data_IF_828412920974
#
_entry.id   IF_828412920974
#
_cell.length_a   1.000
_cell.length_b   1.000
_cell.length_c   1.000
_cell.angle_alpha   90.00
_cell.angle_beta   90.00
_cell.angle_gamma   90.00
#
_symmetry.space_group_name_H-M   'P 1'
#
loop_
_entity.id
_entity.type
_entity.pdbx_description
1 polymer ?
#
# COMPACT_ATOMS: atom_id res chain seq x y z
N UNK A 1 -10.17 -13.05 6.75
CA UNK A 1 -10.15 -11.22 5.77
C UNK A 1 -11.30 -10.59 6.28
N UNK A 2 -11.22 -9.11 6.67
CA UNK A 2 -11.88 -7.99 6.92
C UNK A 2 -13.02 -8.17 7.43
N UNK A 3 -14.06 -8.63 6.05
CA UNK A 3 -15.12 -8.87 6.37
C UNK A 3 -15.72 -10.04 6.79
N UNK A 4 -14.99 -10.77 7.46
CA UNK A 4 -15.01 -11.99 8.35
C UNK A 4 -15.25 -11.36 9.36
N UNK A 5 -14.88 -10.56 9.76
CA UNK A 5 -14.88 -9.32 11.38
C UNK A 5 -16.00 -8.26 11.07
N UNK A 6 -16.74 -8.36 10.45
CA UNK A 6 -18.15 -7.42 10.04
C UNK A 6 -17.72 -6.18 10.27
N UNK A 7 -16.10 -5.83 9.46
CA UNK A 7 -16.04 -4.28 8.82
C UNK A 7 -16.69 -4.88 7.76
N UNK A 8 -17.39 -3.18 7.61
CA UNK A 8 -17.48 -3.04 6.17
C UNK A 8 -16.71 -2.25 5.28
N UNK A 9 -16.54 -3.36 4.34
CA UNK A 9 -15.08 -3.14 3.43
C UNK A 9 -15.25 -3.08 2.30
N UNK A 10 -14.97 -1.72 1.56
CA UNK A 10 -14.52 -0.90 0.49
C UNK A 10 -12.92 -1.53 0.00
N UNK A 11 -13.19 -2.38 -1.26
CA UNK A 11 -12.00 -2.07 -1.32
C UNK A 11 -11.82 -1.83 -3.19
N UNK A 12 -10.57 -1.46 -3.73
CA UNK A 12 -10.14 -0.72 -4.76
C UNK A 12 -8.82 -1.75 -5.19
N UNK A 13 -8.92 -1.87 -6.37
CA UNK A 13 -8.15 -2.13 -7.35
C UNK A 13 -7.82 -1.04 -8.58
N UNK A 14 -6.65 -1.67 -9.53
CA UNK A 14 -6.62 -0.71 -10.97
C UNK A 14 -7.00 -1.73 -12.00
N UNK A 15 -6.90 -2.78 -11.34
CA UNK A 15 -6.90 -4.20 -12.20
C UNK A 15 -8.33 -4.73 -11.96
N UNK A 16 -8.87 -5.34 -13.33
CA UNK A 16 -10.44 -5.87 -13.53
C UNK A 16 -10.29 -7.17 -13.13
N UNK A 17 -8.59 -8.10 -13.21
CA UNK A 17 -8.76 -9.24 -13.32
C UNK A 17 -8.53 -9.52 -11.76
N UNK A 18 -8.02 -7.97 -10.95
CA UNK A 18 -8.04 -8.45 -9.37
C UNK A 18 -9.11 -8.52 -8.46
N UNK A 19 -10.19 -7.73 -9.19
CA UNK A 19 -11.23 -7.55 -8.49
C UNK A 19 -12.27 -8.48 -8.88
N UNK A 20 -12.21 -9.32 -10.13
CA UNK A 20 -13.57 -10.32 -10.40
C UNK A 20 -12.59 -11.41 -9.77
N UNK A 21 -11.21 -11.62 -9.02
CA UNK A 21 -10.82 -12.25 -8.27
C UNK A 21 -11.61 -12.35 -6.70
N UNK A 22 -11.40 -10.51 -6.12
CA UNK A 22 -12.08 -10.89 -5.15
C UNK A 22 -13.54 -10.98 -4.81
N UNK A 23 -14.63 -10.27 -5.99
CA UNK A 23 -15.61 -10.72 -6.55
C UNK A 23 -15.96 -12.19 -5.91
N UNK A 24 -15.48 -13.01 -6.73
CA UNK A 24 -15.48 -14.45 -6.44
C UNK A 24 -15.47 -14.87 -5.46
N UNK A 25 -13.79 -14.82 -4.49
CA UNK A 25 -13.76 -14.78 -3.18
C UNK A 25 -14.41 -14.50 -2.05
N UNK A 26 -15.20 -13.63 -2.49
CA UNK A 26 -16.18 -12.96 -1.19
C UNK A 26 -17.72 -13.51 -1.21
N UNK A 27 -17.76 -14.00 -3.14
CA UNK A 27 -19.14 -14.68 -2.92
C UNK A 27 -18.84 -16.02 -2.44
N UNK A 28 -18.25 -16.74 -2.93
CA UNK A 28 -17.96 -17.91 -2.31
C UNK A 28 -17.98 -17.90 -0.74
N UNK A 29 -17.91 -16.81 -0.29
CA UNK A 29 -18.07 -17.47 1.75
C UNK A 29 -18.80 -16.25 1.95
N UNK A 30 -19.85 -15.70 1.10
CA UNK A 30 -21.31 -14.60 1.83
C UNK A 30 -20.85 -13.63 2.31
N UNK A 31 -19.75 -12.75 2.08
CA UNK A 31 -19.17 -11.84 2.73
C UNK A 31 -19.30 -10.63 1.58
N UNK A 32 -19.95 -9.38 2.42
CA UNK A 32 -19.92 -8.27 2.14
C UNK A 32 -18.91 -7.07 1.47
N UNK A 33 -18.29 -6.95 0.28
CA UNK A 33 -17.27 -6.68 -0.09
C UNK A 33 -17.93 -5.63 -1.77
N UNK A 34 -17.56 -4.13 -1.27
CA UNK A 34 -18.14 -3.47 -2.21
C UNK A 34 -16.76 -3.08 -2.76
N UNK A 35 -16.58 -3.10 -4.10
CA UNK A 35 -15.92 -2.87 -5.55
C UNK A 35 -15.48 -1.82 -6.20
N UNK A 36 -14.46 -1.21 -5.98
CA UNK A 36 -14.40 -0.11 -7.18
C UNK A 36 -12.82 -0.25 -7.91
N UNK A 37 -12.91 0.13 -8.93
CA UNK A 37 -12.11 0.22 -9.79
C UNK A 37 -11.24 1.73 -9.83
N UNK A 38 -10.29 1.49 -9.33
CA UNK A 38 -9.38 2.75 -9.46
C UNK A 38 -8.01 2.96 -8.99
N UNK A 39 -7.18 3.56 -9.03
CA UNK A 39 -6.21 4.07 -8.50
C UNK A 39 -5.73 4.57 -7.15
N UNK A 40 -5.03 4.06 -6.34
CA UNK A 40 -4.79 5.09 -4.90
C UNK A 40 -4.31 6.25 -5.00
N UNK A 41 -4.14 6.78 -6.44
CA UNK A 41 -3.07 8.19 -6.12
C UNK A 41 -4.66 9.20 -6.25
N UNK A 42 -5.62 8.90 -6.20
CA UNK A 42 -7.42 9.58 -6.61
C UNK A 42 -8.06 8.26 -6.06
N UNK A 43 -8.12 8.48 -4.33
CA UNK A 43 -9.47 7.55 -4.23
C UNK A 43 -10.82 7.75 -4.10
N UNK A 44 -11.84 7.21 -4.90
CA UNK A 44 -12.85 7.72 -5.45
C UNK A 44 -13.92 7.44 -3.83
N UNK A 45 -13.62 7.99 -2.82
CA UNK A 45 -14.21 8.10 -1.34
C UNK A 45 -13.94 9.11 -0.79
N UNK A 46 -15.09 9.74 -0.29
CA UNK A 46 -15.18 11.18 0.59
C UNK A 46 -14.22 11.38 1.61
N UNK A 47 -13.77 12.52 1.77
CA UNK A 47 -12.40 13.00 3.06
C UNK A 47 -13.24 11.72 4.41
N UNK A 48 -12.44 11.73 5.41
CA UNK A 48 -13.02 11.50 6.73
C UNK A 48 -14.07 10.38 6.91
N UNK A 49 -13.76 9.21 5.48
CA UNK A 49 -14.98 8.29 5.51
C UNK A 49 -14.51 7.46 6.41
N UNK A 50 -13.09 7.00 6.75
CA UNK A 50 -12.20 5.52 6.79
C UNK A 50 -12.22 5.36 8.62
N UNK A 51 -12.51 4.48 8.69
CA UNK A 51 -11.55 4.18 10.78
C UNK A 51 -10.47 3.51 10.69
N UNK A 52 -10.16 3.07 9.40
CA UNK A 52 -8.98 1.80 8.70
C UNK A 52 -8.98 1.79 7.48
N UNK A 53 -7.69 1.80 7.27
CA UNK A 53 -6.97 1.69 5.66
C UNK A 53 -5.85 0.61 5.98
N UNK A 54 -6.34 -0.33 4.83
CA UNK A 54 -5.17 -1.47 4.38
C UNK A 54 -4.55 -1.30 2.94
N UNK A 55 -3.28 -1.19 3.21
CA UNK A 55 -2.41 -1.45 1.69
C UNK A 55 -1.33 -2.31 2.34
N UNK A 56 -1.34 -3.70 1.71
CA UNK A 56 -0.62 -5.05 1.82
C UNK A 56 -0.07 -4.81 0.30
N UNK A 57 1.08 -4.86 0.38
CA UNK A 57 2.33 -4.84 -1.10
C UNK A 57 1.72 -4.15 -2.26
N UNK A 58 1.16 -2.97 -2.15
CA UNK A 58 0.89 -1.75 -3.77
C UNK A 58 1.14 -0.93 -3.70
N UNK A 59 1.10 0.39 -2.45
CA UNK A 59 1.67 1.48 -2.78
C UNK A 59 3.28 1.93 -3.12
N UNK A 60 3.97 1.12 -2.81
CA UNK A 60 5.43 1.34 -3.00
C UNK A 60 5.56 0.99 -4.71
N UNK A 61 4.78 0.67 -6.16
CA UNK A 61 4.52 0.45 -7.04
C UNK A 61 4.27 1.88 -7.77
N UNK A 62 5.35 2.76 -8.23
CA UNK A 62 5.89 3.68 -9.26
C UNK A 62 6.90 4.49 -8.20
N UNK A 63 7.00 5.63 -8.13
CA UNK A 63 8.04 6.89 -7.24
C UNK A 63 7.72 7.07 -6.12
N UNK A 64 8.75 7.89 -5.70
CA UNK A 64 8.38 8.42 -4.11
C UNK A 64 7.41 9.57 -3.74
N UNK A 65 7.67 9.96 -5.26
CA UNK A 65 6.29 11.05 -5.06
C UNK A 65 5.05 10.52 -5.51
N UNK A 66 4.91 9.18 -6.12
CA UNK A 66 3.69 8.65 -6.60
C UNK A 66 2.82 7.85 -4.75
N UNK A 67 4.28 7.48 -4.24
CA UNK A 67 3.74 6.88 -2.52
C UNK A 67 3.31 8.08 -1.65
N UNK A 68 4.37 9.74 -1.94
CA UNK A 68 3.63 10.67 -1.38
C UNK A 68 2.36 11.20 -1.19
N UNK A 69 2.02 10.69 -2.82
CA UNK A 69 0.48 11.66 -3.50
C UNK A 69 -0.74 9.73 -2.39
N UNK A 70 -0.45 8.89 -2.40
CA UNK A 70 -1.11 7.75 -2.20
C UNK A 70 -1.39 8.11 -0.64
N UNK A 71 0.15 8.55 0.22
CA UNK A 71 -0.31 8.40 1.40
C UNK A 71 -1.33 9.45 1.91
N UNK A 72 -0.94 10.60 1.52
CA UNK A 72 -1.85 12.32 0.99
C UNK A 72 -3.17 11.53 0.72
N UNK A 73 -3.82 10.94 -0.38
CA UNK A 73 -5.12 10.63 -0.41
C UNK A 73 -5.73 9.42 0.57
N UNK A 74 -4.88 8.52 1.21
CA UNK A 74 -5.39 7.87 2.46
C UNK A 74 -5.57 8.24 3.61
N UNK A 75 -4.04 9.57 4.00
CA UNK A 75 -4.57 10.39 5.16
C UNK A 75 -6.41 11.08 4.81
N UNK A 76 -6.13 11.60 3.44
CA UNK A 76 -7.46 12.46 3.19
C UNK A 76 -9.19 12.10 3.84
N UNK A 77 -9.09 10.37 3.50
CA UNK A 77 -10.04 9.49 3.50
C UNK A 77 -10.02 8.63 4.78
N UNK A 78 -9.11 8.87 5.83
CA UNK A 78 -8.95 8.02 7.29
C UNK A 78 -9.67 9.51 8.25
N UNK A 79 -10.38 9.28 8.91
CA UNK A 79 -11.09 10.11 9.87
C UNK A 79 -9.71 10.23 10.85
N UNK A 80 -9.63 11.67 11.55
CA UNK A 80 -9.00 11.75 12.84
C UNK A 80 -8.80 10.26 13.71
N UNK A 81 -7.62 9.97 14.08
CA UNK A 81 -7.28 8.81 14.90
C UNK A 81 -7.68 7.67 13.95
N UNK A 82 -8.22 7.83 13.29
CA UNK A 82 -8.19 6.44 12.39
C UNK A 82 -7.15 5.89 11.39
N UNK A 83 -7.49 4.61 11.36
CA UNK A 83 -5.60 3.30 11.46
C UNK A 83 -5.47 3.73 9.97
N UNK A 84 -3.93 3.68 9.82
CA UNK A 84 -3.26 2.91 8.54
C UNK A 84 -2.61 1.78 8.52
N UNK A 85 -2.86 0.68 7.96
CA UNK A 85 -1.47 -0.60 7.97
C UNK A 85 -1.22 -0.29 6.30
N UNK A 86 0.50 -0.39 6.41
CA UNK A 86 0.87 -0.48 5.11
C UNK A 86 2.35 -1.34 4.81
N UNK A 87 2.31 -1.71 3.96
CA UNK A 87 3.91 -2.28 3.96
C UNK A 87 4.66 -1.68 2.70
N UNK A 88 5.90 -0.78 3.08
CA UNK A 88 6.46 -0.48 1.90
C UNK A 88 7.52 -1.38 1.80
N UNK A 89 8.53 -1.00 0.45
CA UNK A 89 9.93 -1.58 0.25
C UNK A 89 11.04 -0.80 1.07
N UNK A 90 11.87 -1.82 1.60
CA UNK A 90 12.89 -1.11 2.10
C UNK A 90 14.30 -1.06 0.83
N UNK A 91 14.83 -0.12 1.33
CA UNK A 91 16.23 0.03 0.58
C UNK A 91 17.21 -1.08 1.14
N UNK A 92 16.75 -2.02 1.94
CA UNK A 92 17.45 -3.13 2.06
C UNK A 92 17.13 -4.33 1.70
N UNK A 93 16.11 -4.78 0.93
CA UNK A 93 15.61 -5.29 0.03
C UNK A 93 16.56 -5.88 -1.11
N UNK A 94 16.87 -7.26 -1.54
CA UNK A 94 18.12 -7.60 -2.54
C UNK A 94 17.35 -7.27 -3.89
N UNK A 95 16.36 -6.58 -4.19
CA UNK A 95 15.88 -5.92 -5.61
C UNK A 95 16.60 -4.17 -5.23
N UNK A 96 16.81 -3.51 -4.06
CA UNK A 96 17.15 -2.51 -4.37
C UNK A 96 18.04 -2.30 -5.17
N UNK A 97 18.51 -1.11 -5.97
CA UNK A 97 19.77 -0.86 -7.10
C UNK A 97 19.44 -1.88 -8.10
N UNK A 98 18.83 -2.63 -8.19
CA UNK A 98 18.62 -3.48 -9.37
C UNK A 98 17.72 -3.43 -10.30
N UNK A 99 18.19 -3.44 -11.89
CA UNK A 99 17.71 -2.86 -13.16
C UNK A 99 17.25 -1.22 -13.39
N UNK A 100 16.94 -0.53 -13.96
CA UNK A 100 17.10 1.07 -14.49
C UNK A 100 16.65 1.65 -13.57
N UNK A 101 17.34 2.38 -13.21
CA UNK A 101 17.00 3.58 -12.50
C UNK A 101 16.41 4.59 -13.00
N UNK A 102 14.90 5.36 -12.41
CA UNK A 102 14.10 6.04 -13.13
C UNK A 102 13.59 7.42 -12.26
N UNK A 103 14.40 7.25 -11.00
CA UNK A 103 13.64 8.29 -10.47
C UNK A 103 14.45 7.90 -8.89
N UNK A 104 14.72 8.54 -7.63
CA UNK A 104 15.87 8.31 -6.65
C UNK A 104 15.18 7.32 -5.95
N UNK A 105 15.72 6.59 -5.78
CA UNK A 105 15.39 5.20 -4.86
C UNK A 105 14.14 4.21 -5.61
N UNK A 106 13.96 4.57 -6.91
CA UNK A 106 13.05 4.05 -7.55
C UNK A 106 13.86 3.34 -8.95
N UNK A 107 12.84 1.82 -9.22
CA UNK A 107 14.03 0.91 -9.97
C UNK A 107 12.58 0.38 -10.80
N UNK A 108 13.06 -0.06 -12.15
CA UNK A 108 12.65 -1.00 -12.93
C UNK A 108 13.17 -1.74 -13.57
N UNK A 109 12.88 -3.21 -12.85
CA UNK A 109 13.28 -4.74 -13.42
C UNK A 109 12.80 -4.95 -14.37
N UNK A 110 13.53 -5.05 -15.70
CA UNK A 110 13.07 -5.12 -17.11
C UNK A 110 13.34 -7.02 -17.91
N UNK A 111 13.48 -7.65 -16.74
CA UNK A 111 13.93 -9.26 -17.04
C UNK A 111 12.72 -10.08 -16.46
N UNK A 112 11.88 -9.39 -16.11
CA UNK A 112 10.67 -10.86 -15.46
C UNK A 112 9.16 -10.04 -16.00
N UNK A 113 8.67 -11.22 -16.60
CA UNK A 113 7.65 -11.18 -17.92
C UNK A 113 6.55 -10.10 -17.22
N UNK A 114 6.40 -10.15 -16.24
CA UNK A 114 5.04 -9.40 -15.28
C UNK A 114 5.20 -8.55 -14.53
N UNK A 115 6.65 -7.52 -14.64
CA UNK A 115 7.07 -6.22 -13.51
C UNK A 115 7.78 -5.26 -14.22
N UNK A 116 7.40 -4.62 -15.28
CA UNK A 116 8.04 -3.67 -15.86
C UNK A 116 7.42 -2.06 -15.34
N UNK A 117 6.70 -2.64 -13.87
CA UNK A 117 6.00 -1.33 -13.38
C UNK A 117 7.47 -1.00 -12.33
N UNK A 118 7.31 0.70 -12.29
CA UNK A 118 8.42 1.28 -10.98
C UNK A 118 8.09 0.65 -9.32
N UNK A 119 9.20 0.47 -8.55
CA UNK A 119 9.23 0.08 -7.50
C UNK A 119 10.03 1.06 -6.68
N UNK A 120 9.46 1.99 -5.94
CA UNK A 120 10.24 2.60 -4.91
C UNK A 120 10.53 1.65 -3.60
N UNK A 121 11.58 2.56 -2.82
CA UNK A 121 12.41 1.74 -1.56
C UNK A 121 12.34 2.69 -0.68
N UNK A 122 12.35 2.57 0.36
CA UNK A 122 12.42 3.77 1.24
C UNK A 122 13.59 2.90 2.40
N UNK A 123 14.10 3.93 3.28
CA UNK A 123 14.73 4.11 4.14
C UNK A 123 14.21 4.62 5.12
N UNK A 124 14.62 4.34 6.48
CA UNK A 124 13.57 4.72 7.82
C UNK A 124 13.31 6.62 7.92
N UNK A 125 14.50 7.65 7.18
CA UNK A 125 14.33 8.94 7.34
C UNK A 125 13.24 8.81 6.29
N UNK A 126 13.47 8.69 5.11
CA UNK A 126 12.42 8.99 3.97
C UNK A 126 10.78 8.28 4.77
N UNK A 127 10.58 7.47 4.88
CA UNK A 127 9.19 7.08 5.65
C UNK A 127 9.30 7.92 6.50
N UNK A 128 9.69 8.06 7.51
CA UNK A 128 9.24 9.50 8.33
C UNK A 128 8.94 10.57 8.02
N UNK A 129 9.65 10.98 7.08
CA UNK A 129 9.17 12.29 6.00
C UNK A 129 8.26 12.14 5.58
N UNK A 130 7.80 11.38 5.06
CA UNK A 130 6.36 10.87 3.98
C UNK A 130 4.99 10.56 4.89
N UNK A 131 5.35 10.40 6.08
CA UNK A 131 4.15 10.08 7.56
C UNK A 131 4.08 11.19 8.21
N UNK A 132 4.63 11.98 7.64
CA UNK A 132 4.90 13.07 8.68
C UNK A 132 2.90 13.78 9.00
N UNK A 133 2.24 13.17 8.51
CA UNK A 133 0.49 13.36 8.90
C UNK A 133 0.29 12.38 10.03
N UNK A 134 1.01 11.81 10.28
CA UNK A 134 0.46 10.46 11.02
C UNK A 134 1.43 10.44 12.49
N UNK A 135 0.94 9.75 13.13
CA UNK A 135 1.78 9.15 14.40
C UNK A 135 2.04 7.78 14.07
N UNK A 136 3.42 7.84 14.19
CA UNK A 136 3.75 6.17 14.10
C UNK A 136 3.54 5.16 15.12
N UNK A 137 2.52 4.37 15.21
CA UNK A 137 2.14 3.33 16.01
C UNK A 137 3.44 1.91 16.17
N UNK A 138 3.57 1.81 14.78
CA UNK A 138 4.98 0.84 14.68
C UNK A 138 5.51 0.88 13.45
N UNK A 139 6.72 1.00 13.45
CA UNK A 139 7.35 0.89 12.15
C UNK A 139 8.53 -0.33 12.67
N UNK A 140 7.94 -1.72 11.83
CA UNK A 140 9.12 -2.66 11.56
C UNK A 140 9.65 -3.21 10.55
N UNK A 141 11.25 -3.69 10.32
CA UNK A 141 11.15 -4.19 8.89
C UNK A 141 11.04 -5.42 9.18
N UNK A 142 10.64 -6.04 8.26
CA UNK A 142 10.80 -7.78 8.00
C UNK A 142 11.09 -8.16 6.82
N UNK A 143 11.76 -9.37 7.25
CA UNK A 143 11.93 -10.22 5.96
C UNK A 143 10.56 -11.13 5.71
N UNK A 144 10.65 -11.03 4.36
CA UNK A 144 9.34 -12.19 3.91
C UNK A 144 9.80 -13.16 3.56
N UNK A 145 9.33 -14.13 4.42
CA UNK A 145 9.58 -15.77 4.65
C UNK A 145 9.59 -16.73 3.17
N UNK A 146 8.33 -15.90 2.53
CA UNK A 146 8.39 -16.64 0.97
C UNK A 146 8.80 -16.01 0.27
N UNK A 147 9.83 -15.05 0.10
CA UNK A 147 11.01 -14.21 -0.86
C UNK A 147 11.84 -14.35 -0.35
N UNK A 148 13.01 -14.66 -0.22
CA UNK A 148 14.28 -14.87 0.17
C UNK A 148 14.54 -13.31 -0.03
N UNK A 149 15.36 -12.97 1.01
CA UNK A 149 16.17 -11.25 0.83
C UNK A 149 14.99 -10.45 0.35
N UNK A 150 13.96 -10.42 0.36
CA UNK A 150 12.69 -9.36 0.33
C UNK A 150 12.23 -9.21 1.86
N UNK A 151 12.72 -7.35 1.65
CA UNK A 151 12.63 -6.74 2.97
C UNK A 151 11.32 -5.33 2.91
N UNK A 152 10.74 -5.70 3.58
CA UNK A 152 9.32 -4.35 3.64
C UNK A 152 9.71 -3.96 4.90
N UNK A 153 9.19 -2.21 5.09
CA UNK A 153 9.20 -1.90 6.34
C UNK A 153 7.18 -2.24 6.82
N UNK A 154 6.67 -2.59 7.55
CA UNK A 154 5.78 -3.35 8.28
C UNK A 154 5.13 -1.85 8.89
N UNK A 155 3.96 -0.99 8.88
CA UNK A 155 3.69 0.61 9.05
C UNK A 155 2.43 0.41 9.86
N UNK A 156 2.22 0.64 11.26
CA UNK A 156 0.67 1.34 11.70
C UNK A 156 0.97 2.42 11.89
N UNK A 157 0.26 3.42 11.83
CA UNK A 157 0.18 4.59 11.83
C UNK A 157 -1.44 4.87 12.48
N UNK A 158 -1.46 6.17 12.95
CA UNK A 158 -2.91 6.67 13.46
C UNK A 158 -2.56 7.99 12.60
N UNK A 159 -4.33 8.64 12.08
CA UNK A 159 -4.32 10.00 11.02
C UNK A 159 -3.86 11.06 12.46
N UNK A 160 -3.10 12.11 12.55
CA UNK A 160 -2.81 12.95 13.39
C UNK A 160 -4.22 13.68 12.95
N UNK A 161 -5.15 14.70 14.60
CA UNK A 161 -5.87 15.65 13.87
C UNK A 161 -5.76 16.82 13.28
#
# INVERSE_FOLDING_TARGET
>A
MLAEHAFDVEAIDGSLAGLAVVRETAAARGLPVSLHQGLADALPFPDVGFDYVLSWNVIHHGTLGDLGRRLGEIWRVLRPAGLLQVTVLSTRDANYGIGRAIAPDTFVIDQVERKSHPHCYCDTATLVGLLAGFDLLTLSQQLQERRPGSHHWHIIAERRS
#
